data_IF_758997611615
#
_entry.id   IF_758997611615
#
_cell.length_a   1.000
_cell.length_b   1.000
_cell.length_c   1.000
_cell.angle_alpha   90.00
_cell.angle_beta   90.00
_cell.angle_gamma   90.00
#
_symmetry.space_group_name_H-M   'P 1'
#
loop_
_entity.id
_entity.type
_entity.pdbx_description
1 polymer ?
#
# COMPACT_ATOMS: atom_id res chain seq x y z
N UNK A 1 -40.64 -3.39 -17.37
CA UNK A 1 -39.85 -2.51 -16.56
C UNK A 1 -38.76 -2.04 -17.65
N UNK A 2 -39.01 -0.74 -18.16
CA UNK A 2 -38.30 0.04 -19.13
C UNK A 2 -36.83 0.38 -18.53
N UNK A 3 -36.02 -0.32 -18.72
CA UNK A 3 -34.28 -0.36 -18.38
C UNK A 3 -33.73 1.01 -18.90
N UNK A 4 -33.59 1.96 -18.32
CA UNK A 4 -33.00 3.61 -18.56
C UNK A 4 -31.61 3.18 -18.88
N UNK A 5 -31.30 3.74 -20.14
CA UNK A 5 -30.03 3.86 -20.85
C UNK A 5 -29.38 4.33 -19.92
N UNK A 6 -27.95 3.50 -19.61
CA UNK A 6 -27.01 3.27 -18.56
C UNK A 6 -26.32 4.77 -18.81
N UNK A 7 -26.27 6.31 -18.27
CA UNK A 7 -25.31 7.32 -18.77
C UNK A 7 -24.14 7.42 -19.67
N UNK A 8 -24.46 8.03 -20.77
CA UNK A 8 -23.01 8.03 -21.44
C UNK A 8 -21.98 8.13 -20.99
N UNK A 9 -20.68 7.70 -20.52
CA UNK A 9 -19.84 7.64 -20.12
C UNK A 9 -19.56 7.03 -18.95
N UNK A 10 -20.10 5.90 -18.00
CA UNK A 10 -19.99 5.01 -16.47
C UNK A 10 -19.98 3.74 -17.66
N UNK A 11 -18.84 3.09 -17.52
CA UNK A 11 -18.48 2.13 -17.45
C UNK A 11 -19.55 0.92 -16.48
N UNK A 12 -19.82 -0.10 -16.27
CA UNK A 12 -20.19 -0.94 -15.33
C UNK A 12 -20.29 -1.48 -14.01
N UNK A 13 -19.00 -0.37 -13.38
CA UNK A 13 -18.36 -0.01 -12.46
C UNK A 13 -18.16 1.26 -11.57
N UNK A 14 -19.02 2.43 -12.60
CA UNK A 14 -19.20 3.44 -12.24
C UNK A 14 -18.09 4.49 -12.24
N UNK A 15 -16.90 4.04 -13.34
CA UNK A 15 -15.59 4.84 -12.91
C UNK A 15 -15.88 5.46 -14.77
N UNK A 16 -15.96 7.40 -14.36
CA UNK A 16 -15.99 8.01 -15.44
C UNK A 16 -14.34 8.23 -16.33
N UNK A 17 -14.96 8.40 -17.44
CA UNK A 17 -13.59 8.22 -18.52
C UNK A 17 -12.63 9.39 -18.02
N UNK A 18 -13.20 10.53 -17.24
CA UNK A 18 -11.64 11.53 -16.32
C UNK A 18 -12.47 10.95 -15.02
N UNK A 19 -11.13 10.85 -14.50
CA UNK A 19 -11.62 10.38 -12.99
C UNK A 19 -10.95 11.64 -12.18
N UNK A 20 -11.40 12.91 -12.66
CA UNK A 20 -11.34 13.77 -11.77
C UNK A 20 -11.02 13.23 -10.36
N UNK A 21 -10.36 14.37 -9.24
CA UNK A 21 -9.93 13.88 -7.69
C UNK A 21 -10.68 13.63 -7.03
N UNK A 22 -12.14 14.05 -7.36
CA UNK A 22 -13.22 13.78 -6.08
C UNK A 22 -13.20 12.02 -6.63
N UNK A 23 -13.63 11.58 -8.19
CA UNK A 23 -13.92 10.30 -8.94
C UNK A 23 -13.16 9.43 -8.22
N UNK A 24 -11.63 9.43 -7.99
CA UNK A 24 -11.28 8.50 -7.63
C UNK A 24 -10.80 8.39 -5.88
N UNK A 25 -10.93 9.21 -5.18
CA UNK A 25 -11.64 9.32 -3.93
C UNK A 25 -12.40 8.46 -3.77
N UNK A 26 -13.59 9.20 -4.55
CA UNK A 26 -14.95 8.04 -3.93
C UNK A 26 -14.98 6.56 -4.62
N UNK A 27 -13.82 6.84 -5.59
CA UNK A 27 -13.89 4.85 -6.39
C UNK A 27 -12.99 4.20 -4.97
N UNK A 28 -11.99 5.12 -4.76
CA UNK A 28 -11.24 4.34 -3.72
C UNK A 28 -12.28 3.82 -2.18
N UNK A 29 -13.06 4.65 -1.60
CA UNK A 29 -13.79 4.67 -0.73
C UNK A 29 -14.65 3.26 -1.02
N UNK A 30 -15.49 3.41 -2.37
CA UNK A 30 -16.34 2.19 -2.64
C UNK A 30 -15.75 0.72 -2.46
N UNK A 31 -14.05 1.00 -3.69
CA UNK A 31 -13.78 -0.40 -3.33
C UNK A 31 -13.12 -0.86 -1.86
N UNK A 32 -12.91 -0.06 -1.22
CA UNK A 32 -12.50 0.08 -0.09
C UNK A 32 -13.29 -0.73 0.80
N UNK A 33 -14.52 -0.23 0.54
CA UNK A 33 -15.74 -0.39 1.51
C UNK A 33 -16.32 -1.85 1.26
N UNK A 34 -16.36 -2.32 -0.10
CA UNK A 34 -17.00 -3.74 -0.57
C UNK A 34 -16.29 -4.58 -0.54
N UNK A 35 -14.56 -4.37 -0.10
CA UNK A 35 -13.58 -5.58 0.41
C UNK A 35 -13.16 -5.20 1.87
N UNK A 36 -13.68 -4.47 2.60
CA UNK A 36 -13.51 -4.02 3.85
C UNK A 36 -12.82 -5.01 4.95
N UNK A 37 -13.57 -6.38 5.16
CA UNK A 37 -13.40 -7.39 6.01
C UNK A 37 -12.21 -8.14 5.24
N UNK A 38 -12.14 -8.36 4.19
CA UNK A 38 -10.59 -8.93 3.07
C UNK A 38 -9.52 -8.28 3.65
N UNK A 39 -9.54 -6.87 3.62
CA UNK A 39 -8.46 -6.07 3.52
C UNK A 39 -7.65 -5.75 5.02
N UNK A 40 -8.92 -5.69 5.72
CA UNK A 40 -8.88 -5.50 7.03
C UNK A 40 -8.05 -7.02 7.64
N UNK A 41 -8.24 -8.02 7.87
CA UNK A 41 -8.06 -9.37 8.15
C UNK A 41 -6.28 -9.31 7.33
N UNK A 42 -6.10 -9.17 5.87
CA UNK A 42 -4.95 -9.24 5.65
C UNK A 42 -3.65 -8.22 6.27
N UNK A 43 -4.18 -7.40 6.28
CA UNK A 43 -3.51 -6.01 6.85
C UNK A 43 -3.05 -5.96 8.75
N UNK A 44 -4.29 -6.51 9.37
CA UNK A 44 -3.86 -7.45 10.99
C UNK A 44 -3.07 -8.55 11.14
N UNK A 45 -2.95 -9.33 10.01
CA UNK A 45 -2.20 -10.75 10.06
C UNK A 45 -0.65 -10.00 9.66
N UNK A 46 -0.58 -9.52 9.27
CA UNK A 46 0.54 -8.87 8.45
C UNK A 46 1.25 -8.36 9.69
N UNK A 47 0.52 -6.73 10.39
CA UNK A 47 1.08 -5.84 11.18
C UNK A 47 1.03 -6.19 12.22
N UNK A 48 -0.23 -6.80 13.25
CA UNK A 48 0.27 -7.39 14.39
C UNK A 48 0.93 -8.15 14.72
N UNK A 49 1.72 -9.38 14.19
CA UNK A 49 2.71 -9.95 14.75
C UNK A 49 3.83 -8.72 14.92
N UNK A 50 4.02 -8.07 13.30
CA UNK A 50 5.78 -7.31 13.62
C UNK A 50 5.37 -6.42 14.58
N UNK A 51 4.32 -5.50 14.79
CA UNK A 51 4.22 -4.76 15.58
C UNK A 51 4.31 -5.58 17.66
N UNK A 52 3.96 -6.66 17.28
CA UNK A 52 4.57 -7.43 19.13
C UNK A 52 6.47 -7.58 18.74
N UNK A 53 6.51 -8.40 17.48
CA UNK A 53 7.59 -8.50 17.08
C UNK A 53 8.84 -7.38 17.76
N UNK A 54 8.46 -5.88 17.13
CA UNK A 54 9.34 -5.06 17.61
C UNK A 54 9.06 -4.48 19.16
N UNK A 55 8.11 -4.46 19.62
CA UNK A 55 7.95 -4.33 21.02
C UNK A 55 9.02 -5.78 22.22
N UNK A 56 8.72 -6.83 21.88
CA UNK A 56 10.14 -7.75 21.84
C UNK A 56 11.31 -7.51 21.69
N UNK A 57 11.87 -6.76 20.63
CA UNK A 57 12.90 -6.27 20.34
C UNK A 57 13.21 -5.19 21.03
N UNK A 58 12.27 -4.15 21.60
CA UNK A 58 12.94 -2.70 21.98
C UNK A 58 12.98 -3.40 23.45
N UNK A 59 12.19 -4.15 23.98
CA UNK A 59 12.37 -4.71 25.62
C UNK A 59 14.15 -5.52 25.71
N UNK A 60 14.18 -6.01 24.69
CA UNK A 60 15.71 -6.62 24.97
C UNK A 60 16.37 -5.99 24.72
N UNK A 61 16.34 -4.86 24.07
CA UNK A 61 17.46 -3.72 23.15
C UNK A 61 17.89 -2.93 24.70
N UNK A 62 16.66 -2.87 25.41
CA UNK A 62 16.57 -1.65 26.80
C UNK A 62 17.46 -2.57 27.42
N UNK A 63 17.61 -3.49 27.54
CA UNK A 63 18.65 -4.43 28.81
C UNK A 63 20.43 -4.59 28.14
N UNK A 64 20.43 -4.60 26.93
CA UNK A 64 21.66 -5.01 26.45
C UNK A 64 22.20 -3.94 25.97
N UNK A 65 21.83 -2.48 25.10
CA UNK A 65 22.67 -1.73 24.36
C UNK A 65 22.20 -0.42 24.82
N UNK A 66 23.32 0.54 24.54
CA UNK A 66 23.18 1.75 24.52
C UNK A 66 21.74 2.50 24.36
N UNK A 67 20.83 3.50 24.74
CA UNK A 67 19.58 3.84 24.18
C UNK A 67 20.62 4.41 22.89
N UNK A 68 21.41 5.20 22.23
CA UNK A 68 21.70 5.78 20.53
C UNK A 68 21.38 4.35 20.08
N UNK A 69 22.51 3.05 20.40
CA UNK A 69 22.72 1.92 19.75
C UNK A 69 20.97 1.35 19.54
N UNK A 70 20.03 1.18 20.65
CA UNK A 70 19.02 0.57 20.38
C UNK A 70 18.12 1.13 19.60
N UNK A 71 17.82 2.56 19.22
CA UNK A 71 17.10 3.22 18.54
C UNK A 71 17.51 3.57 17.43
N UNK A 72 18.88 3.14 17.34
CA UNK A 72 19.16 3.09 15.76
C UNK A 72 18.93 2.06 15.39
N UNK A 73 19.08 0.63 15.94
CA UNK A 73 18.83 -1.34 15.40
C UNK A 73 17.26 -1.00 15.37
N UNK A 74 16.08 -0.34 15.99
CA UNK A 74 15.02 -0.17 15.89
C UNK A 74 14.19 0.38 14.90
N UNK A 75 15.20 1.60 14.53
CA UNK A 75 14.76 2.22 13.72
C UNK A 75 15.09 1.57 11.97
N UNK A 76 16.15 0.88 12.19
CA UNK A 76 16.54 0.26 10.68
C UNK A 76 15.71 -0.32 10.48
N UNK A 77 15.27 -1.30 11.64
CA UNK A 77 15.07 -2.83 11.59
C UNK A 77 13.10 -2.71 11.50
N UNK A 78 12.57 -1.41 12.20
CA UNK A 78 11.19 -1.04 11.71
C UNK A 78 11.17 -0.94 10.05
N UNK A 79 12.08 -0.04 9.62
CA UNK A 79 11.75 0.58 8.59
C UNK A 79 11.78 -0.67 7.11
N UNK A 80 13.15 -1.57 7.78
CA UNK A 80 13.27 -2.44 6.58
C UNK A 80 12.23 -3.28 6.51
N UNK A 81 11.56 -3.98 7.72
CA UNK A 81 10.20 -5.16 7.99
C UNK A 81 8.89 -4.09 7.81
N UNK A 82 8.43 -2.88 7.91
CA UNK A 82 7.47 -2.66 7.11
C UNK A 82 7.43 -2.34 6.03
N UNK A 83 8.65 -1.77 5.29
CA UNK A 83 8.88 -1.90 3.93
C UNK A 83 8.80 -3.27 3.13
N UNK A 84 9.20 -4.66 3.52
CA UNK A 84 8.97 -5.94 3.19
C UNK A 84 7.46 -6.03 3.18
N UNK A 85 7.24 -6.14 4.59
CA UNK A 85 5.91 -6.65 4.90
C UNK A 85 4.33 -5.70 4.29
N UNK A 86 4.42 -4.26 4.22
CA UNK A 86 4.06 -3.65 3.58
C UNK A 86 3.35 -3.45 2.05
N UNK A 87 4.89 -3.65 1.08
CA UNK A 87 4.86 -3.92 0.37
C UNK A 87 4.29 -5.79 -0.41
N UNK A 88 4.49 -6.76 1.08
CA UNK A 88 3.92 -7.75 0.28
C UNK A 88 2.37 -7.62 0.33
N UNK A 89 1.66 -7.36 1.40
CA UNK A 89 0.52 -6.57 2.00
C UNK A 89 -0.20 -5.97 1.18
N UNK A 90 0.69 -5.13 0.23
CA UNK A 90 -0.21 -4.20 -0.29
C UNK A 90 -0.03 -4.78 -2.08
N UNK A 91 0.75 -6.24 -2.30
CA UNK A 91 0.43 -6.62 -3.59
C UNK A 91 -0.76 -7.55 -3.24
N UNK A 92 -1.18 -8.33 -2.24
CA UNK A 92 -2.27 -9.45 -1.64
C UNK A 92 -2.97 -8.28 -1.96
N UNK A 93 -3.52 -7.14 -1.27
CA UNK A 93 -4.54 -6.17 -1.56
C UNK A 93 -4.76 -6.27 -2.94
N UNK A 94 -3.74 -5.87 -3.57
CA UNK A 94 -4.16 -5.74 -5.40
C UNK A 94 -4.61 -7.02 -6.04
N UNK A 95 -4.24 -7.55 -5.63
CA UNK A 95 -4.87 -9.25 -6.22
C UNK A 95 -6.32 -9.17 -5.49
N UNK A 96 -6.84 -9.30 -4.46
CA UNK A 96 -8.15 -8.58 -3.90
C UNK A 96 -9.03 -8.14 -4.67
N UNK A 97 -8.66 -7.04 -4.68
CA UNK A 97 -9.02 -5.87 -5.28
C UNK A 97 -9.16 -6.49 -6.93
N UNK A 98 -8.28 -6.51 -7.11
CA UNK A 98 -8.56 -6.80 -8.97
C UNK A 98 -9.43 -8.41 -9.63
N UNK A 99 -9.11 -9.25 -8.17
CA UNK A 99 -10.50 -10.12 -8.51
C UNK A 99 -11.62 -9.51 -8.28
N UNK A 100 -12.36 -8.90 -7.21
CA UNK A 100 -13.17 -7.71 -6.89
C UNK A 100 -13.52 -7.49 -8.21
N UNK A 101 -12.67 -6.43 -8.45
CA UNK A 101 -13.39 -5.78 -9.48
C UNK A 101 -13.61 -6.83 -11.31
N UNK A 102 -13.22 -8.22 -10.86
CA UNK A 102 -13.37 -9.20 -12.19
C UNK A 102 -14.57 -9.74 -11.34
N UNK A 103 -15.63 -9.78 -10.61
CA UNK A 103 -16.69 -10.20 -9.85
C UNK A 103 -16.25 -11.50 -9.51
N UNK A 104 -14.46 -11.50 -8.89
CA UNK A 104 -14.52 -12.90 -8.57
C UNK A 104 -14.35 -12.59 -6.61
N UNK A 105 -14.65 -13.01 -5.65
CA UNK A 105 -14.41 -13.16 -4.33
C UNK A 105 -13.26 -13.97 -3.91
N UNK A 106 -12.21 -12.96 -3.67
CA UNK A 106 -10.51 -13.64 -3.46
C UNK A 106 -10.39 -13.05 -1.91
N UNK A 107 -9.55 -14.63 -0.84
CA UNK A 107 -9.68 -14.12 0.37
C UNK A 107 -7.99 -13.71 0.35
N UNK A 108 -7.53 -13.22 1.39
CA UNK A 108 -6.24 -13.49 1.49
C UNK A 108 -5.76 -14.34 2.00
N UNK A 109 -5.33 -15.53 2.06
CA UNK A 109 -4.83 -17.36 1.91
C UNK A 109 -4.60 -17.31 0.53
N UNK A 110 -5.99 -16.98 -0.53
CA UNK A 110 -5.43 -17.40 -1.61
C UNK A 110 -5.32 -16.43 -2.85
N UNK A 111 -5.30 -14.97 -2.14
CA UNK A 111 -4.24 -14.29 -3.05
C UNK A 111 -2.99 -14.21 -2.23
N UNK A 112 -2.38 -14.47 -1.27
CA UNK A 112 -0.52 -14.77 -0.93
C UNK A 112 -0.04 -16.63 -1.85
N UNK A 113 -0.98 -17.04 -2.08
CA UNK A 113 -0.50 -18.65 -2.50
C UNK A 113 -0.65 -18.05 -4.31
N UNK A 114 -1.54 -17.37 -4.32
CA UNK A 114 -1.26 -16.96 -5.96
C UNK A 114 -0.03 -16.24 -6.16
N UNK A 115 0.56 -15.72 -5.21
CA UNK A 115 1.67 -14.44 -5.54
C UNK A 115 2.98 -15.72 -5.61
N UNK A 116 2.76 -16.61 -5.16
CA UNK A 116 3.93 -17.23 -4.69
C UNK A 116 5.32 -17.26 -5.81
N UNK A 117 4.63 -17.85 -6.75
CA UNK A 117 5.53 -17.89 -7.87
C UNK A 117 6.38 -16.63 -7.98
N UNK A 118 6.60 -15.59 -7.80
CA UNK A 118 6.30 -14.49 -7.82
C UNK A 118 7.00 -13.84 -7.21
N UNK A 119 7.25 -14.63 -5.91
CA UNK A 119 7.83 -14.16 -4.40
C UNK A 119 9.35 -13.65 -4.55
N UNK A 120 10.04 -13.98 -5.65
CA UNK A 120 11.22 -13.10 -5.66
C UNK A 120 11.12 -11.97 -6.16
N UNK A 121 10.23 -11.59 -7.22
CA UNK A 121 10.24 -10.20 -7.83
C UNK A 121 9.20 -9.43 -6.82
N UNK A 122 8.39 -9.62 -5.58
CA UNK A 122 8.19 -9.10 -4.62
C UNK A 122 9.13 -8.77 -3.47
N UNK A 123 9.19 -9.35 -2.92
CA UNK A 123 11.16 -9.25 -2.25
C UNK A 123 12.10 -8.12 -3.15
N UNK A 124 12.44 -8.28 -4.35
CA UNK A 124 13.11 -7.55 -4.53
C UNK A 124 12.19 -5.49 -5.16
N UNK A 125 11.07 -5.60 -4.92
CA UNK A 125 10.95 -4.92 -5.44
C UNK A 125 10.17 -4.25 -4.07
N UNK A 126 9.84 -5.02 -2.61
CA UNK A 126 9.81 -4.74 -1.41
C UNK A 126 11.24 -4.20 -0.46
N UNK A 127 12.52 -4.95 -1.47
CA UNK A 127 14.20 -4.28 -0.68
C UNK A 127 14.07 -2.88 -1.35
N UNK A 128 13.76 -2.96 -2.47
CA UNK A 128 14.02 -1.56 -3.03
C UNK A 128 12.78 -0.34 -2.67
N UNK A 129 12.11 -0.37 -2.06
CA UNK A 129 10.77 0.32 -1.36
C UNK A 129 11.79 0.66 -0.14
N UNK A 130 12.30 -0.36 0.91
CA UNK A 130 13.30 -0.59 2.09
C UNK A 130 14.22 0.69 1.47
N UNK A 131 14.81 0.39 0.63
CA UNK A 131 16.59 0.49 0.41
C UNK A 131 16.13 2.43 0.28
N UNK A 132 15.22 2.80 -0.81
CA UNK A 132 14.17 3.94 -1.05
C UNK A 132 14.33 4.37 0.53
N UNK A 133 13.29 4.12 1.36
CA UNK A 133 13.34 4.48 2.57
C UNK A 133 14.31 4.84 3.34
N UNK A 134 15.15 4.17 3.29
CA UNK A 134 16.49 4.34 4.30
C UNK A 134 16.97 5.68 3.60
N UNK A 135 17.40 5.36 2.58
CA UNK A 135 17.98 6.52 1.61
C UNK A 135 17.10 7.86 2.04
N UNK A 136 16.05 8.05 1.98
CA UNK A 136 14.94 9.25 2.28
C UNK A 136 15.52 9.54 3.52
N UNK A 137 15.83 9.05 4.72
CA UNK A 137 16.42 8.91 5.90
C UNK A 137 17.17 10.56 5.95
N UNK A 138 18.61 10.37 5.15
CA UNK A 138 20.04 10.90 4.58
C UNK A 138 19.09 12.11 3.92
N UNK A 139 18.55 12.26 3.01
CA UNK A 139 17.56 13.68 2.63
C UNK A 139 17.78 15.14 3.59
N UNK A 140 18.12 16.33 2.72
CA UNK A 140 17.73 16.93 3.74
C UNK A 140 16.36 17.63 4.58
N UNK A 141 15.59 17.06 3.58
CA UNK A 141 13.90 17.20 3.95
C UNK A 141 13.27 16.18 5.38
N UNK A 142 14.19 15.03 6.10
CA UNK A 142 13.87 14.22 6.93
C UNK A 142 12.60 13.39 6.41
N UNK A 143 12.01 13.13 8.20
CA UNK A 143 10.77 12.18 7.60
C UNK A 143 9.73 12.69 6.40
N UNK A 144 9.49 14.07 6.23
CA UNK A 144 9.14 14.76 5.09
C UNK A 144 9.40 14.25 3.87
N UNK A 145 10.54 14.20 3.42
CA UNK A 145 11.66 13.97 2.40
C UNK A 145 11.07 12.60 2.19
N UNK A 146 11.38 11.27 3.09
CA UNK A 146 10.85 10.04 2.78
C UNK A 146 9.12 9.92 2.16
N UNK A 147 8.03 10.75 2.56
CA UNK A 147 7.02 10.88 2.42
C UNK A 147 6.50 11.20 0.89
N UNK A 148 7.46 12.54 0.62
CA UNK A 148 7.47 12.25 -0.67
C UNK A 148 8.07 12.06 -2.47
N UNK A 149 9.26 11.85 -1.62
CA UNK A 149 10.81 11.28 -2.36
C UNK A 149 10.44 9.55 -3.01
N UNK A 150 10.15 8.74 -1.74
CA UNK A 150 10.04 7.64 -2.06
C UNK A 150 8.45 6.87 -2.91
N UNK A 151 7.32 7.70 -3.33
CA UNK A 151 6.38 7.65 -4.39
C UNK A 151 7.00 8.62 -5.17
N UNK A 152 7.77 9.56 -5.21
CA UNK A 152 8.25 9.98 -6.44
C UNK A 152 9.32 9.23 -7.49
N UNK A 153 10.41 8.50 -6.62
CA UNK A 153 11.67 7.76 -7.41
C UNK A 153 11.28 6.47 -8.34
N UNK A 154 10.28 5.88 -7.82
CA UNK A 154 10.09 4.61 -8.44
C UNK A 154 8.53 4.31 -8.79
N UNK A 155 7.38 4.87 -8.61
CA UNK A 155 6.00 4.47 -8.47
C UNK A 155 5.80 3.45 -7.79
N UNK A 156 5.93 2.92 -6.30
CA UNK A 156 6.09 1.89 -5.79
C UNK A 156 4.87 0.83 -5.96
N UNK A 157 4.01 1.93 -5.88
CA UNK A 157 2.57 1.38 -5.70
C UNK A 157 2.39 0.76 -7.28
N UNK A 158 2.67 1.10 -8.33
CA UNK A 158 2.28 1.17 -9.89
C UNK A 158 3.22 -0.19 -9.98
N UNK A 159 4.58 -0.03 -9.65
CA UNK A 159 5.20 -1.46 -9.43
C UNK A 159 4.20 -2.78 -8.94
N UNK A 160 3.64 -2.46 -7.53
CA UNK A 160 3.29 -4.00 -7.20
C UNK A 160 2.08 -4.00 -7.93
N UNK A 161 1.46 -3.11 -8.29
CA UNK A 161 0.00 -3.68 -9.22
C UNK A 161 0.38 -4.26 -10.87
N UNK A 162 1.86 -3.53 -11.16
CA UNK A 162 2.01 -4.24 -12.53
C UNK A 162 2.54 -5.69 -12.52
N UNK A 163 3.30 -5.98 -11.33
CA UNK A 163 3.86 -7.14 -10.95
C UNK A 163 2.71 -8.19 -10.35
N UNK A 164 1.78 -7.46 -9.35
CA UNK A 164 0.55 -8.48 -8.35
C UNK A 164 -0.22 -8.93 -9.75
N UNK A 165 -1.15 -8.01 -10.83
CA UNK A 165 -1.95 -8.24 -11.59
C UNK A 165 -1.43 -8.89 -13.19
N UNK A 166 -0.01 -7.92 -13.57
CA UNK A 166 0.46 -8.24 -15.22
C UNK A 166 1.11 -9.61 -15.29
N UNK A 167 0.79 -10.17 -14.12
CA UNK A 167 2.35 -11.34 -13.57
C UNK A 167 3.74 -10.77 -13.95
N UNK A 168 4.30 -10.08 -14.22
CA UNK A 168 5.29 -9.38 -14.75
C UNK A 168 6.74 -9.34 -14.19
N UNK A 169 7.93 -9.97 -14.73
CA UNK A 169 9.18 -9.80 -13.73
C UNK A 169 9.37 -8.34 -13.53
N UNK A 170 10.51 -8.51 -12.60
CA UNK A 170 10.60 -6.95 -11.45
C UNK A 170 11.04 -6.32 -12.41
N UNK A 171 12.23 -6.71 -13.60
CA UNK A 171 12.65 -5.60 -14.94
C UNK A 171 11.49 -5.31 -15.78
N UNK A 172 10.96 -6.20 -16.22
CA UNK A 172 9.78 -5.74 -17.22
C UNK A 172 8.30 -5.12 -16.68
N UNK A 173 8.41 -5.03 -14.98
CA UNK A 173 7.62 -4.73 -14.36
C UNK A 173 7.88 -2.86 -14.13
N UNK A 174 9.06 -2.71 -13.78
CA UNK A 174 9.96 -1.21 -14.24
C UNK A 174 9.61 -0.51 -15.33
N UNK A 175 10.10 -1.16 -16.36
CA UNK A 175 9.87 -0.82 -17.56
C UNK A 175 8.42 -0.12 -18.34
N UNK A 176 7.50 -0.99 -17.74
CA UNK A 176 6.27 -1.18 -17.69
C UNK A 176 5.72 0.26 -16.63
N UNK A 177 6.02 0.25 -15.64
CA UNK A 177 5.45 1.05 -14.63
C UNK A 177 5.60 2.60 -15.18
N UNK A 178 6.78 2.52 -15.67
CA UNK A 178 7.58 4.14 -16.23
C UNK A 178 6.69 4.57 -17.66
N UNK A 179 6.77 3.53 -18.54
CA UNK A 179 5.77 3.45 -19.42
C UNK A 179 4.45 3.94 -19.00
N UNK A 180 3.49 3.50 -18.73
CA UNK A 180 2.16 3.69 -17.27
C UNK A 180 2.04 5.59 -16.59
N UNK A 181 3.24 5.26 -16.30
CA UNK A 181 3.26 7.21 -15.53
C UNK A 181 4.16 8.17 -17.12
N UNK A 182 4.55 7.76 -18.39
CA UNK A 182 5.12 8.25 -19.43
C UNK A 182 3.88 9.29 -19.47
N UNK A 183 4.05 11.11 -19.40
CA UNK A 183 3.04 12.11 -19.42
C UNK A 183 1.82 12.20 -18.89
N UNK A 184 2.11 11.25 -17.69
CA UNK A 184 0.82 11.54 -16.24
C UNK A 184 1.26 11.76 -14.95
N UNK A 185 2.50 11.88 -14.87
CA UNK A 185 3.33 11.74 -13.68
C UNK A 185 2.87 12.88 -12.37
N UNK A 186 2.26 13.90 -13.11
CA UNK A 186 1.63 15.35 -12.01
C UNK A 186 0.33 14.47 -11.33
N UNK A 187 -0.55 13.51 -12.20
CA UNK A 187 -1.67 13.22 -11.55
C UNK A 187 -1.33 11.80 -10.80
N UNK A 188 -0.25 11.06 -10.85
CA UNK A 188 -0.37 9.92 -10.01
C UNK A 188 0.62 10.45 -8.53
N UNK A 189 1.47 11.65 -8.63
CA UNK A 189 2.01 12.15 -7.93
C UNK A 189 1.04 12.87 -7.02
N UNK A 190 0.09 13.75 -7.44
CA UNK A 190 -0.49 14.37 -6.40
C UNK A 190 -1.69 13.38 -6.05
N UNK A 191 -2.28 12.42 -6.20
CA UNK A 191 -3.05 11.62 -5.41
C UNK A 191 -2.06 10.58 -4.38
N UNK A 192 -1.19 10.11 -4.80
CA UNK A 192 0.07 9.58 -3.48
C UNK A 192 0.42 10.71 -2.60
N UNK A 193 0.61 12.03 -3.19
CA UNK A 193 0.86 13.34 -2.11
C UNK A 193 0.03 13.19 -1.11
N UNK A 194 -1.34 13.45 -1.49
CA UNK A 194 -2.48 13.77 -0.80
C UNK A 194 -2.63 12.42 0.12
N UNK A 195 -2.59 11.35 -0.16
CA UNK A 195 -3.11 9.82 0.69
C UNK A 195 -1.44 9.82 1.74
N UNK A 196 -0.46 10.17 1.35
CA UNK A 196 0.66 10.61 2.28
C UNK A 196 0.63 11.29 2.90
N UNK A 197 -0.13 12.43 2.40
CA UNK A 197 -0.72 13.70 3.40
C UNK A 197 -1.33 13.55 4.48
N UNK A 198 -2.11 12.50 4.13
CA UNK A 198 -3.36 11.86 5.53
C UNK A 198 -2.79 11.22 6.25
N UNK A 199 -2.24 10.02 5.47
CA UNK A 199 -1.22 9.04 6.37
C UNK A 199 -0.08 9.97 7.23
N UNK A 200 0.37 10.83 6.82
CA UNK A 200 1.48 11.54 7.46
C UNK A 200 1.21 12.59 8.67
N UNK A 201 -0.33 13.26 8.58
CA UNK A 201 -0.83 14.09 9.81
C UNK A 201 -1.33 12.96 10.75
N UNK A 202 -2.04 11.46 9.99
CA UNK A 202 -2.69 10.92 11.27
C UNK A 202 -0.98 10.35 11.50
N UNK A 203 0.12 10.13 11.18
CA UNK A 203 0.94 9.38 12.16
C UNK A 203 1.54 10.57 12.81
N UNK A 204 1.95 11.54 12.37
CA UNK A 204 2.50 12.83 13.22
C UNK A 204 1.00 13.06 14.74
N UNK A 205 -0.04 12.75 14.39
CA UNK A 205 -1.12 13.13 15.44
C UNK A 205 -0.57 12.18 16.59
N UNK A 206 -0.66 10.48 16.03
CA UNK A 206 -0.81 9.31 16.87
C UNK A 206 0.63 9.35 17.48
N UNK A 207 2.37 9.71 17.03
CA UNK A 207 3.69 10.14 17.50
C UNK A 207 3.61 11.27 18.20
N UNK A 208 2.69 12.18 18.27
CA UNK A 208 2.65 13.00 19.33
C UNK A 208 1.72 12.85 20.44
N UNK A 209 0.98 11.86 20.19
CA UNK A 209 -0.16 11.59 21.26
C UNK A 209 0.55 10.38 22.16
N UNK A 210 1.79 9.55 21.37
CA UNK A 210 2.71 8.67 21.97
C UNK A 210 3.41 9.51 22.79
N UNK A 211 3.81 10.26 22.61
CA UNK A 211 5.03 10.75 22.98
C UNK A 211 4.62 11.80 24.50
N UNK A 212 3.71 12.04 24.24
CA UNK A 212 2.61 12.94 25.42
C UNK A 212 1.91 11.66 26.55
N UNK A 213 1.54 10.55 26.05
CA UNK A 213 1.45 8.88 27.00
C UNK A 213 2.63 8.48 27.48
N UNK A 214 3.90 8.66 26.70
CA UNK A 214 4.88 7.79 27.51
C UNK A 214 6.01 8.43 28.37
N UNK A 215 5.70 10.26 28.96
CA UNK A 215 6.52 10.74 29.77
C UNK A 215 5.97 10.26 31.02
N UNK A 216 4.86 9.42 30.99
CA UNK A 216 4.44 9.30 32.59
C UNK A 216 4.05 7.53 32.70
N UNK A 217 4.18 6.58 31.33
CA UNK A 217 3.32 5.42 31.51
C UNK A 217 4.45 4.10 31.52
N UNK A 218 3.92 2.90 32.52
CA UNK A 218 4.70 2.07 32.23
C UNK A 218 4.86 1.14 30.90
N UNK A 219 5.39 0.03 30.78
CA UNK A 219 4.90 -1.05 29.81
C UNK A 219 3.80 -1.45 29.49
N UNK A 220 3.04 -1.47 30.16
CA UNK A 220 1.15 -1.44 29.69
C UNK A 220 0.68 -0.82 28.72
N UNK A 221 1.09 0.55 29.12
CA UNK A 221 1.12 1.06 28.58
C UNK A 221 1.29 1.66 26.42
N UNK A 222 2.72 1.29 26.81
CA UNK A 222 3.53 0.60 25.69
C UNK A 222 3.05 -0.31 24.34
N UNK A 223 2.51 -1.06 25.29
CA UNK A 223 1.93 -2.48 24.24
C UNK A 223 0.36 -1.92 23.73
N UNK A 224 -0.72 -1.42 25.00
CA UNK A 224 -1.85 -0.82 24.53
C UNK A 224 -1.76 0.36 23.48
N UNK A 225 -0.69 1.62 23.11
CA UNK A 225 -0.22 2.44 22.29
C UNK A 225 0.56 1.87 21.05
N UNK A 226 0.84 0.56 21.34
CA UNK A 226 1.70 -0.38 20.12
C UNK A 226 0.35 -1.06 19.34
N UNK A 227 -0.62 -1.24 19.88
CA UNK A 227 -1.86 -2.06 19.52
C UNK A 227 -2.59 -1.02 18.53
N UNK A 228 -2.94 0.36 19.07
CA UNK A 228 -3.64 1.43 18.89
C UNK A 228 -3.56 1.57 17.68
N UNK A 229 -1.51 2.08 17.55
CA UNK A 229 -0.96 2.73 15.78
C UNK A 229 -1.38 1.04 15.10
N UNK A 230 -1.44 -0.07 15.40
CA UNK A 230 -1.65 -0.60 14.64
C UNK A 230 -2.67 -1.21 13.95
N UNK A 231 -3.46 -0.92 14.99
CA UNK A 231 -5.22 -1.00 14.24
C UNK A 231 -5.19 0.42 13.50
N UNK A 232 -4.91 1.25 13.60
CA UNK A 232 -5.08 2.90 13.02
C UNK A 232 -4.34 2.41 11.27
N UNK A 233 -3.22 1.82 11.57
CA UNK A 233 -2.54 1.41 10.41
C UNK A 233 -3.18 0.53 9.67
N UNK A 234 -3.38 -0.70 10.00
CA UNK A 234 -4.57 -1.48 9.67
C UNK A 234 -5.50 -0.80 8.91
N UNK A 235 -6.31 0.17 9.53
CA UNK A 235 -7.78 0.70 8.91
C UNK A 235 -7.29 1.46 7.87
N UNK A 236 -6.09 2.58 7.82
CA UNK A 236 -6.08 3.05 6.57
C UNK A 236 -4.76 2.90 5.46
N UNK A 237 -4.09 1.76 5.96
CA UNK A 237 -3.40 1.11 4.40
C UNK A 237 -4.12 0.33 3.72
N UNK A 238 -5.23 -0.10 4.03
CA UNK A 238 -5.99 -0.51 2.84
C UNK A 238 -6.61 0.34 2.43
N UNK A 239 -7.12 1.39 2.44
CA UNK A 239 -7.41 2.56 1.82
C UNK A 239 -6.35 2.99 1.16
N UNK A 240 -4.76 3.15 1.62
CA UNK A 240 -4.00 3.60 0.27
C UNK A 240 -3.78 2.29 -0.72
N UNK A 241 -4.12 0.85 -0.15
CA UNK A 241 -4.09 -0.05 -1.37
C UNK A 241 -4.95 0.35 -2.45
N UNK A 242 -6.50 0.57 -2.11
CA UNK A 242 -7.63 1.36 -2.75
C UNK A 242 -6.92 2.22 -3.61
N UNK A 243 -6.63 3.33 -3.11
CA UNK A 243 -6.33 4.68 -3.83
C UNK A 243 -5.57 4.16 -5.07
N UNK A 244 -3.97 3.15 -4.66
CA UNK A 244 -3.04 3.05 -5.79
C UNK A 244 -3.77 2.68 -6.48
N UNK A 245 -4.50 1.51 -6.64
CA UNK A 245 -4.87 0.73 -7.79
C UNK A 245 -6.10 1.24 -8.12
N UNK A 246 -6.95 2.10 -7.91
CA UNK A 246 -7.73 3.12 -8.87
C UNK A 246 -6.65 3.98 -9.61
N UNK A 247 -5.69 4.33 -8.95
CA UNK A 247 -4.91 5.26 -9.83
C UNK A 247 -3.91 4.44 -10.65
N UNK A 248 -4.10 3.04 -10.44
CA UNK A 248 -3.00 2.20 -11.30
C UNK A 248 -4.31 1.96 -12.52
N UNK A 249 -5.47 1.90 -12.61
CA UNK A 249 -6.57 1.58 -13.24
C UNK A 249 -7.13 3.00 -14.27
N UNK A 250 -6.91 4.60 -13.61
CA UNK A 250 -6.99 5.24 -14.28
C UNK A 250 -5.83 5.38 -15.16
N UNK A 251 -4.39 5.02 -14.93
CA UNK A 251 -3.23 5.44 -15.89
C UNK A 251 -3.05 4.05 -17.01
N UNK A 252 -3.75 3.38 -16.84
CA UNK A 252 -4.22 2.06 -17.55
C UNK A 252 -5.27 2.32 -18.61
N UNK A 253 -6.09 2.87 -18.43
CA UNK A 253 -7.13 3.66 -19.07
C UNK A 253 -6.85 4.28 -20.20
N UNK A 254 -6.28 5.32 -19.41
CA UNK A 254 -5.53 6.58 -20.11
C UNK A 254 -4.70 6.15 -21.42
N UNK A 255 -3.56 5.18 -20.83
CA UNK A 255 -2.49 4.57 -22.22
C UNK A 255 -3.05 3.51 -22.62
N UNK A 256 -4.19 2.70 -22.62
CA UNK A 256 -4.23 1.61 -23.05
C UNK A 256 -5.55 1.54 -23.78
N UNK A 257 -6.55 1.75 -23.12
CA UNK A 257 -8.00 1.55 -23.93
C UNK A 257 -8.24 0.48 -22.66
N UNK A 258 -8.35 0.44 -22.06
CA UNK A 258 -8.05 -0.80 -20.81
C UNK A 258 -9.60 -1.51 -21.24
N UNK A 259 -10.09 -2.45 -21.48
CA UNK A 259 -11.35 -3.62 -21.43
C UNK A 259 -11.13 -4.04 -20.52
N UNK A 260 -12.26 -4.29 -19.27
CA UNK A 260 -12.14 -5.18 -18.10
C UNK A 260 -12.24 -6.04 -18.36
N UNK A 261 -12.80 -6.54 -19.82
CA UNK A 261 -12.73 -8.28 -19.98
C UNK A 261 -11.17 -8.51 -20.20
N UNK A 262 -10.28 -7.70 -20.43
CA UNK A 262 -8.67 -8.08 -20.16
C UNK A 262 -7.98 -8.16 -19.24
N UNK A 263 -8.37 -7.07 -18.43
CA UNK A 263 -7.85 -7.66 -16.80
C UNK A 263 -8.10 -8.87 -16.39
N UNK A 264 -9.67 -9.44 -16.86
CA UNK A 264 -10.01 -10.47 -15.88
C UNK A 264 -9.37 -11.84 -16.82
N UNK A 265 -9.24 -11.62 -18.26
CA UNK A 265 -8.25 -12.57 -18.92
C UNK A 265 -7.08 -12.42 -18.07
N UNK A 266 -5.90 -11.28 -17.70
CA UNK A 266 -5.10 -11.24 -16.75
C UNK A 266 -5.03 -12.00 -15.86
N UNK A 267 -6.09 -11.83 -15.38
CA UNK A 267 -6.29 -12.21 -13.83
C UNK A 267 -6.48 -13.81 -13.95
N UNK A 268 -6.75 -14.54 -15.02
CA UNK A 268 -7.44 -15.84 -15.34
C UNK A 268 -5.73 -16.34 -15.26
N UNK A 269 -5.11 -16.13 -16.41
CA UNK A 269 -4.01 -16.52 -16.71
C UNK A 269 -2.74 -16.84 -15.65
N UNK A 270 -3.00 -15.62 -14.74
CA UNK A 270 -2.44 -15.66 -13.52
C UNK A 270 -2.35 -16.94 -12.03
N UNK A 271 -3.30 -17.29 -12.57
CA UNK A 271 -4.28 -18.41 -11.30
C UNK A 271 -4.29 -19.49 -12.29
N UNK A 272 -3.88 -19.93 -13.54
CA UNK A 272 -3.46 -21.40 -13.97
C UNK A 272 -2.62 -21.79 -13.96
#
# INVERSE_FOLDING_TARGET
MRSEPAPTGMDAYGLPAELRFSGIVAASWRLYRSHFGALLRLYLAIFLPLAFLRVGIQVLLSVTASALAAQVVLTLSSMALVALAGSFALQCATVILADGVSGRSTSPGAAARSLRNQVRDLVSAGLLVGMLSIAALFLPFGPLGSMVIVPMLLGPPILAHVIAVEVKSFPEAVARARMLLGGNWGRGLVTLLNVAFVLGILQLVLLSFSVALLADAGGLALLVLTFIQTLIAALALPYLAATTFVTYLDLRVRNEDLAWEGLAAERARAVA
#
